data_IF_692044596773
#
_entry.id   IF_692044596773
#
_cell.length_a   1.000
_cell.length_b   1.000
_cell.length_c   1.000
_cell.angle_alpha   90.00
_cell.angle_beta   90.00
_cell.angle_gamma   90.00
#
_symmetry.space_group_name_H-M   'P 1'
#
loop_
_entity.id
_entity.type
_entity.pdbx_description
1 polymer ?
#
# COMPACT_ATOMS: atom_id res chain seq x y z
N UNK A 1 10.41 38.56 -22.88
CA UNK A 1 10.18 37.27 -22.05
C UNK A 1 9.45 37.32 -21.32
N UNK A 2 8.56 36.77 -21.16
CA UNK A 2 7.27 36.45 -20.38
C UNK A 2 7.71 35.33 -19.29
N UNK A 3 8.08 35.61 -17.82
CA UNK A 3 8.16 34.90 -16.92
C UNK A 3 7.12 33.71 -16.99
N UNK A 4 6.95 32.75 -17.35
CA UNK A 4 5.63 31.62 -17.01
C UNK A 4 5.87 31.85 -14.88
N UNK A 5 5.05 32.12 -14.77
CA UNK A 5 4.78 32.06 -13.63
C UNK A 5 4.19 30.67 -13.45
N UNK A 6 5.07 29.42 -12.80
CA UNK A 6 4.46 28.12 -12.33
C UNK A 6 4.21 28.64 -11.02
N UNK A 7 2.81 28.06 -11.03
CA UNK A 7 2.09 28.15 -9.98
C UNK A 7 1.44 26.72 -9.30
N UNK A 8 2.08 26.01 -8.24
CA UNK A 8 1.95 23.97 -8.10
C UNK A 8 0.50 24.16 -7.82
N UNK A 9 -0.28 23.57 -8.06
CA UNK A 9 -1.63 23.42 -7.56
C UNK A 9 -2.13 23.79 -6.44
N UNK A 10 -3.03 24.58 -5.82
CA UNK A 10 -3.06 24.92 -4.86
C UNK A 10 -3.82 23.83 -4.03
N UNK A 11 -4.56 22.21 -4.76
CA UNK A 11 -5.49 21.34 -4.12
C UNK A 11 -4.46 19.96 -3.98
N UNK A 12 -3.06 20.70 -4.62
CA UNK A 12 -2.17 19.03 -4.67
C UNK A 12 -1.82 18.62 -3.37
N UNK A 13 -1.89 19.12 -1.98
CA UNK A 13 -2.17 18.90 -0.27
C UNK A 13 -2.94 18.14 -0.29
N UNK A 14 -4.38 18.30 -1.05
CA UNK A 14 -5.33 17.34 -1.01
C UNK A 14 -5.34 16.15 -1.90
N UNK A 15 -4.70 16.17 -2.59
CA UNK A 15 -4.58 14.83 -3.69
C UNK A 15 -3.48 14.50 -3.00
N UNK A 16 -2.60 14.07 -1.64
CA UNK A 16 -2.03 13.52 -1.71
C UNK A 16 -1.44 13.60 0.14
N UNK A 17 -1.65 12.24 0.71
CA UNK A 17 -0.89 12.17 1.85
C UNK A 17 0.14 11.62 1.86
N UNK A 18 1.12 11.87 3.27
CA UNK A 18 2.64 11.86 3.49
C UNK A 18 2.46 9.83 4.02
N UNK A 19 2.88 9.19 3.55
CA UNK A 19 3.16 7.97 4.91
C UNK A 19 4.66 7.78 5.14
N UNK A 20 4.95 7.76 5.97
CA UNK A 20 6.33 7.05 6.47
C UNK A 20 6.43 5.76 7.06
N UNK A 21 7.32 5.16 6.53
CA UNK A 21 7.07 3.70 6.48
C UNK A 21 8.65 2.98 6.72
N UNK A 22 9.25 1.94 7.60
CA UNK A 22 9.91 1.63 7.43
C UNK A 22 10.45 0.19 6.65
N UNK A 23 11.58 0.90 5.69
CA UNK A 23 11.63 -0.76 4.87
C UNK A 23 12.90 -1.70 4.91
N UNK A 24 13.26 -2.74 4.63
CA UNK A 24 14.34 -3.64 4.63
C UNK A 24 15.34 -2.81 3.90
N UNK A 25 16.65 -3.52 3.69
CA UNK A 25 17.73 -2.82 3.17
C UNK A 25 17.60 -3.59 1.62
N UNK A 26 16.58 -4.82 1.67
CA UNK A 26 17.09 -5.45 0.20
C UNK A 26 15.64 -5.14 -0.36
N UNK A 27 14.59 -4.10 0.31
CA UNK A 27 13.23 -3.80 -0.23
C UNK A 27 14.11 -2.87 -1.05
N UNK A 28 14.67 -1.58 -0.48
CA UNK A 28 15.37 -0.84 -0.90
C UNK A 28 16.32 -1.02 -1.97
N UNK A 29 17.20 -1.77 -1.72
CA UNK A 29 18.31 -2.23 -3.00
C UNK A 29 17.52 -2.85 -4.18
N UNK A 30 16.66 -3.32 -4.18
CA UNK A 30 15.89 -3.98 -5.33
C UNK A 30 15.08 -2.32 -6.16
N UNK A 31 14.41 -1.82 -4.77
CA UNK A 31 13.58 -0.70 -6.15
C UNK A 31 14.76 0.42 -6.61
N UNK A 32 16.25 0.33 -5.92
CA UNK A 32 16.98 1.15 -6.70
C UNK A 32 17.62 0.68 -7.63
N UNK A 33 17.97 -0.40 -8.19
CA UNK A 33 18.24 -1.78 -9.12
C UNK A 33 17.10 -1.38 -9.93
N UNK A 34 16.10 -1.51 -9.81
CA UNK A 34 14.46 -1.28 -10.60
C UNK A 34 14.70 0.31 -11.51
N UNK A 35 15.13 1.16 -10.57
CA UNK A 35 15.13 2.91 -11.08
C UNK A 35 16.43 3.10 -11.57
N UNK A 36 17.16 2.04 -11.66
CA UNK A 36 18.89 2.67 -12.32
C UNK A 36 18.49 2.95 -14.00
N UNK A 37 18.02 2.10 -14.56
CA UNK A 37 18.14 2.30 -15.98
C UNK A 37 17.43 3.68 -16.47
N UNK A 38 16.23 3.99 -15.33
CA UNK A 38 15.70 5.10 -15.79
C UNK A 38 15.96 6.55 -15.10
N UNK A 39 17.03 6.11 -14.08
CA UNK A 39 17.42 7.71 -14.00
C UNK A 39 16.60 8.01 -11.74
N UNK A 40 15.84 6.89 -11.89
CA UNK A 40 14.76 7.08 -10.97
C UNK A 40 15.50 6.70 -9.19
N UNK A 41 14.88 6.94 -8.62
CA UNK A 41 15.29 7.52 -7.10
C UNK A 41 14.93 5.88 -6.48
N UNK A 42 14.87 5.04 -5.61
CA UNK A 42 14.15 4.45 -5.04
C UNK A 42 12.69 4.41 -4.63
N UNK A 43 12.91 5.34 -3.83
CA UNK A 43 11.62 6.12 -3.31
C UNK A 43 10.62 6.76 -4.58
N UNK A 44 10.80 7.19 -5.74
CA UNK A 44 10.30 7.37 -7.11
C UNK A 44 9.80 6.14 -7.60
N UNK A 45 10.28 5.14 -7.77
CA UNK A 45 10.13 3.78 -8.28
C UNK A 45 9.18 2.91 -7.74
N UNK A 46 9.08 2.89 -6.28
CA UNK A 46 8.28 2.89 -5.50
C UNK A 46 6.96 3.35 -5.95
N UNK A 47 6.70 4.70 -5.58
CA UNK A 47 5.49 5.05 -5.42
C UNK A 47 5.18 4.85 -7.13
N UNK A 48 5.95 5.06 -8.12
CA UNK A 48 5.14 4.47 -9.44
C UNK A 48 4.76 3.02 -9.21
N UNK A 49 5.10 2.23 -8.98
CA UNK A 49 4.91 0.92 -8.46
C UNK A 49 3.36 0.59 -7.66
N UNK A 50 3.28 1.33 -6.75
CA UNK A 50 2.11 1.64 -5.76
C UNK A 50 1.03 1.74 -6.50
N UNK A 51 1.02 3.31 -7.31
CA UNK A 51 0.30 4.06 -8.03
C UNK A 51 -0.50 2.34 -9.09
N UNK A 52 0.58 2.19 -10.17
CA UNK A 52 0.38 0.93 -10.88
C UNK A 52 -0.63 -0.24 -10.27
N UNK A 53 -0.12 -0.88 -8.88
CA UNK A 53 -0.86 -1.54 -8.37
C UNK A 53 -2.64 -1.15 -7.72
N UNK A 54 -2.31 0.11 -7.55
CA UNK A 54 -3.86 0.72 -7.28
C UNK A 54 -4.26 0.71 -8.35
N UNK A 55 -4.04 1.67 -9.78
CA UNK A 55 -5.09 0.97 -10.97
C UNK A 55 -5.26 0.20 -11.23
N UNK A 56 -4.56 -0.93 -11.20
CA UNK A 56 -4.88 -2.41 -12.04
C UNK A 56 -5.75 -3.15 -10.61
N UNK A 57 -6.20 -2.68 -9.46
CA UNK A 57 -7.08 -3.30 -8.93
C UNK A 57 -6.28 -4.83 -7.99
N UNK A 58 -5.07 -4.81 -8.09
CA UNK A 58 -4.37 -6.26 -7.99
C UNK A 58 -4.45 -6.04 -6.39
N UNK A 59 -4.68 -7.66 -5.86
CA UNK A 59 -4.65 -7.64 -4.35
C UNK A 59 -3.81 -8.86 -3.94
N UNK A 60 -2.68 -8.43 -3.68
CA UNK A 60 -1.74 -9.51 -2.79
C UNK A 60 -2.70 -10.54 -2.13
N UNK A 61 -2.70 -11.66 -2.91
CA UNK A 61 -2.92 -13.28 -1.62
C UNK A 61 -1.76 -13.30 -0.54
N UNK A 62 -2.28 -12.37 0.51
CA UNK A 62 -1.45 -12.29 1.94
C UNK A 62 -1.22 -13.70 2.73
N UNK A 63 -2.19 -14.82 2.17
CA UNK A 63 -2.52 -16.33 3.14
C UNK A 63 -3.68 -15.70 4.28
N UNK A 64 -3.74 -14.68 4.53
CA UNK A 64 -4.40 -14.35 5.55
C UNK A 64 -5.74 -14.06 5.80
N UNK A 65 -6.79 -14.20 5.51
CA UNK A 65 -8.16 -14.02 6.13
C UNK A 65 -8.86 -12.41 6.12
N UNK A 66 -9.54 -12.06 5.40
CA UNK A 66 -9.81 -10.48 5.47
C UNK A 66 -10.66 -10.59 6.93
N UNK A 67 -11.10 -9.11 7.24
CA UNK A 67 -11.97 -8.86 8.67
C UNK A 67 -13.15 -9.36 8.18
N UNK A 68 -14.30 -9.46 7.08
CA UNK A 68 -15.36 -9.69 6.86
C UNK A 68 -15.33 -11.13 6.60
N UNK A 69 -14.36 -12.30 5.96
CA UNK A 69 -14.13 -13.42 6.64
C UNK A 69 -13.80 -13.87 7.60
N UNK A 70 -13.08 -12.95 8.78
CA UNK A 70 -13.05 -13.83 10.16
C UNK A 70 -14.04 -13.21 10.63
N UNK A 71 -14.96 -12.22 10.56
CA UNK A 71 -16.29 -12.12 11.35
C UNK A 71 -17.23 -13.37 11.10
N UNK A 72 -17.11 -13.70 9.77
CA UNK A 72 -18.14 -15.00 8.86
C UNK A 72 -17.84 -16.38 9.97
N UNK A 73 -15.95 -16.48 9.66
CA UNK A 73 -15.88 -17.47 10.42
C UNK A 73 -15.82 -17.58 12.35
N UNK A 74 -15.68 -16.32 12.69
CA UNK A 74 -16.04 -16.29 13.90
C UNK A 74 -17.80 -16.67 14.19
N UNK A 75 -18.82 -15.99 13.25
CA UNK A 75 -20.12 -16.54 13.25
C UNK A 75 -20.21 -18.61 12.88
N UNK A 76 -19.56 -19.04 12.29
CA UNK A 76 -20.08 -20.04 12.46
C UNK A 76 -19.38 -20.65 13.44
N UNK A 77 -17.98 -20.43 13.74
CA UNK A 77 -17.74 -21.16 14.90
C UNK A 77 -18.40 -20.82 16.18
N UNK A 78 -19.02 -19.99 16.42
CA UNK A 78 -20.14 -19.63 17.27
C UNK A 78 -21.73 -20.17 17.25
N UNK A 79 -21.47 -20.35 16.03
CA UNK A 79 -23.01 -21.31 15.90
C UNK A 79 -22.63 -22.94 16.02
N UNK A 80 -21.88 -23.32 15.46
CA UNK A 80 -21.23 -24.72 15.57
C UNK A 80 -21.14 -25.24 16.96
N UNK A 81 -20.68 -24.20 18.34
CA UNK A 81 -20.87 -24.82 19.60
C UNK A 81 -20.00 -23.57 20.08
N UNK A 82 -20.93 -22.93 21.30
CA UNK A 82 -20.38 -22.12 22.66
C UNK A 82 -19.16 -22.92 22.72
N UNK A 83 -18.19 -22.49 22.55
CA UNK A 83 -16.72 -22.67 23.14
C UNK A 83 -16.76 -22.58 25.00
N UNK A 84 -17.36 -23.16 25.63
CA UNK A 84 -17.11 -23.02 27.13
C UNK A 84 -16.01 -23.47 27.60
N UNK A 85 -15.44 -22.44 27.96
CA UNK A 85 -14.23 -22.22 28.15
C UNK A 85 -14.73 -22.94 29.72
N UNK A 86 -14.36 -23.82 30.17
CA UNK A 86 -14.75 -23.99 31.69
C UNK A 86 -12.80 -23.75 31.93
N UNK A 87 -13.42 -23.29 33.22
CA UNK A 87 -12.36 -22.44 33.78
C UNK A 87 -10.76 -22.28 34.20
#
# INVERSE_FOLDING_TARGET
>A
MRKHNWKPNPYFEQLSAEITFRLDFRSIEYFAELGRPYGLCAQDMMGMYLRHIAGSGYKANLGILTLKEREELKKSLEAEGGLTLEE
#
